data_IF_861354023646
#
_entry.id   IF_861354023646
#
_cell.length_a   1.000
_cell.length_b   1.000
_cell.length_c   1.000
_cell.angle_alpha   90.00
_cell.angle_beta   90.00
_cell.angle_gamma   90.00
#
_symmetry.space_group_name_H-M   'P 1'
#
loop_
_entity.id
_entity.type
_entity.pdbx_description
1 polymer ?
#
# COMPACT_ATOMS: atom_id res chain seq x y z
N UNK A 1 6.43 3.38 -19.11
CA UNK A 1 5.21 2.72 -18.07
C UNK A 1 4.09 3.80 -18.23
N UNK A 2 2.70 2.92 -18.25
CA UNK A 2 1.96 3.77 -18.43
C UNK A 2 1.28 4.20 -16.51
N UNK A 3 0.91 5.73 -16.79
CA UNK A 3 0.45 5.78 -15.14
C UNK A 3 -0.43 5.10 -14.23
N UNK A 4 -0.58 3.80 -14.49
CA UNK A 4 -1.32 3.14 -13.95
C UNK A 4 -1.95 3.11 -12.27
N UNK A 5 -1.04 3.66 -11.35
CA UNK A 5 -1.50 4.06 -9.94
C UNK A 5 -2.39 5.46 -10.34
N UNK A 6 -2.13 6.48 -11.18
CA UNK A 6 -2.51 7.73 -10.93
C UNK A 6 -3.75 7.43 -11.91
N UNK A 7 -3.86 6.51 -12.84
CA UNK A 7 -5.12 6.54 -13.46
C UNK A 7 -6.34 5.62 -12.29
N UNK A 8 -5.80 4.57 -11.81
CA UNK A 8 -6.49 3.84 -10.70
C UNK A 8 -7.31 4.83 -9.73
N UNK A 9 -6.47 5.58 -9.04
CA UNK A 9 -7.03 7.02 -8.36
C UNK A 9 -7.75 7.84 -9.08
N UNK A 10 -7.17 8.29 -9.57
CA UNK A 10 -8.78 9.06 -10.72
C UNK A 10 -9.83 8.24 -10.68
N UNK A 11 -9.45 6.99 -11.07
CA UNK A 11 -10.96 6.51 -11.47
C UNK A 11 -11.98 6.46 -10.32
N UNK A 12 -11.39 6.13 -9.30
CA UNK A 12 -11.80 6.11 -7.84
C UNK A 12 -12.46 7.24 -7.44
N UNK A 13 -11.66 8.32 -7.26
CA UNK A 13 -12.18 9.76 -6.90
C UNK A 13 -14.05 10.01 -7.74
N UNK A 14 -13.85 9.77 -8.89
CA UNK A 14 -15.11 9.97 -9.39
C UNK A 14 -16.66 9.70 -9.04
N UNK A 15 -16.19 8.27 -7.62
CA UNK A 15 -17.10 7.97 -6.85
C UNK A 15 -17.31 8.47 -5.77
N UNK A 16 -16.84 9.55 -5.49
CA UNK A 16 -16.14 10.41 -3.97
C UNK A 16 -17.10 11.50 -4.20
N UNK A 17 -18.49 11.62 -3.51
CA UNK A 17 -19.22 12.94 -3.59
C UNK A 17 -18.25 14.94 -3.19
N UNK A 18 -18.95 15.25 -3.53
CA UNK A 18 -18.38 17.08 -2.96
C UNK A 18 -18.45 17.10 -1.83
N UNK A 19 -17.18 17.58 -1.26
CA UNK A 19 -17.16 17.95 0.44
C UNK A 19 -17.04 16.41 0.68
N UNK A 20 -16.85 15.28 0.57
CA UNK A 20 -16.00 14.52 1.56
C UNK A 20 -14.66 14.47 1.74
N UNK A 21 -14.22 14.47 2.38
CA UNK A 21 -12.35 14.55 2.52
C UNK A 21 -11.84 13.36 2.42
N UNK A 22 -11.10 12.59 1.52
CA UNK A 22 -10.73 11.32 0.90
C UNK A 22 -9.75 11.19 0.52
N UNK A 23 -8.83 10.06 0.89
CA UNK A 23 -7.18 9.47 0.59
C UNK A 23 -7.73 7.93 -0.01
N UNK A 24 -6.85 7.38 -0.88
CA UNK A 24 -6.70 6.19 -1.49
C UNK A 24 -4.93 5.75 -0.78
N UNK A 25 -4.92 5.06 -0.60
CA UNK A 25 -3.39 3.92 -0.38
C UNK A 25 -3.74 2.56 -1.18
N UNK A 26 -2.72 3.42 -2.39
CA UNK A 26 -2.31 2.18 -3.59
C UNK A 26 -1.04 1.40 -2.64
N UNK A 27 -1.55 0.01 -2.14
CA UNK A 27 -0.65 -0.96 -1.19
C UNK A 27 -0.02 -1.96 -2.23
N UNK A 28 -0.79 -2.03 -3.88
CA UNK A 28 -0.15 -3.69 -4.10
C UNK A 28 1.05 -3.86 -4.44
N UNK A 29 2.17 -3.05 -4.30
CA UNK A 29 3.58 -3.20 -4.12
C UNK A 29 4.41 -3.29 -2.59
N UNK A 30 3.83 -2.87 -1.74
CA UNK A 30 4.14 -2.90 -0.10
C UNK A 30 2.91 -4.29 0.22
N UNK A 31 1.97 -4.65 -0.08
CA UNK A 31 1.32 -5.78 0.51
C UNK A 31 1.78 -6.60 0.87
N UNK A 32 2.89 -7.78 -0.54
CA UNK A 32 3.61 -8.55 0.06
C UNK A 32 5.09 -8.35 -0.44
N UNK A 33 5.83 -9.25 0.59
CA UNK A 33 7.02 -8.76 0.53
C UNK A 33 7.44 -10.76 -0.23
N UNK A 34 8.64 -10.84 -1.25
CA UNK A 34 8.97 -11.82 -1.80
C UNK A 34 9.98 -12.38 -0.85
N UNK A 35 9.88 -14.13 -1.10
CA UNK A 35 10.96 -14.45 -0.92
C UNK A 35 12.56 -14.08 -0.65
N UNK A 36 12.99 -13.84 0.30
CA UNK A 36 14.64 -13.51 0.00
C UNK A 36 15.80 -14.31 -0.83
N UNK A 37 16.03 -14.11 -1.74
CA UNK A 37 17.07 -14.82 -2.77
C UNK A 37 16.31 -14.53 -4.13
N UNK A 38 15.62 -14.15 -4.55
CA UNK A 38 14.56 -13.90 -5.62
C UNK A 38 14.66 -13.02 -6.89
N UNK A 39 14.31 -13.04 -8.04
CA UNK A 39 14.52 -11.64 -8.62
C UNK A 39 14.28 -10.34 -8.40
N UNK A 40 13.16 -10.42 -7.42
CA UNK A 40 12.32 -9.25 -7.08
C UNK A 40 12.60 -8.83 -5.63
N UNK A 41 13.83 -9.27 -4.72
CA UNK A 41 13.93 -9.28 -3.81
C UNK A 41 14.33 -7.51 -3.09
N UNK A 42 12.68 -7.41 -2.45
CA UNK A 42 12.81 -6.01 -1.54
C UNK A 42 13.46 -6.49 -0.67
N UNK A 43 14.47 -5.63 -0.65
CA UNK A 43 15.54 -5.50 0.75
C UNK A 43 15.01 -6.20 2.37
N UNK A 44 15.08 -7.22 2.80
CA UNK A 44 14.70 -7.35 3.77
C UNK A 44 14.36 -6.80 5.22
N UNK A 45 13.52 -6.27 5.19
CA UNK A 45 13.22 -5.42 6.58
C UNK A 45 13.25 -6.05 7.64
N UNK A 46 14.24 -5.78 8.53
CA UNK A 46 14.30 -6.78 9.73
C UNK A 46 13.43 -6.94 10.93
N UNK A 47 12.45 -5.98 10.82
CA UNK A 47 10.98 -5.32 11.41
C UNK A 47 9.85 -6.45 10.58
N UNK A 48 9.74 -6.95 9.21
CA UNK A 48 9.12 -7.64 8.57
C UNK A 48 9.14 -9.35 8.34
N UNK A 49 7.90 -10.08 7.95
CA UNK A 49 8.12 -11.09 7.67
C UNK A 49 9.28 -11.44 7.00
N UNK A 50 9.73 -12.84 6.89
CA UNK A 50 10.82 -13.19 6.05
C UNK A 50 10.29 -13.50 4.42
N UNK A 51 8.70 -13.31 4.14
CA UNK A 51 8.12 -13.66 2.96
C UNK A 51 6.65 -13.72 3.43
N UNK A 52 5.91 -13.09 2.22
CA UNK A 52 4.81 -13.23 2.38
C UNK A 52 3.73 -12.11 2.84
N UNK A 53 2.77 -11.88 3.46
CA UNK A 53 1.81 -10.51 3.44
C UNK A 53 2.70 -9.77 4.75
N UNK A 54 2.45 -8.69 4.31
CA UNK A 54 3.34 -7.77 5.35
C UNK A 54 2.74 -6.97 6.63
N UNK A 55 1.42 -6.79 5.79
CA UNK A 55 0.90 -5.69 6.91
C UNK A 55 0.85 -4.11 7.15
N UNK A 56 1.51 -3.74 5.89
CA UNK A 56 1.90 -2.73 5.92
C UNK A 56 0.69 -1.65 5.38
N UNK A 57 0.86 -0.61 6.29
CA UNK A 57 -0.67 0.90 6.22
C UNK A 57 -1.27 0.00 7.66
N UNK A 58 -1.48 -0.79 8.19
CA UNK A 58 -1.74 -1.16 9.01
C UNK A 58 -1.63 -0.06 10.76
N UNK A 59 -0.20 -0.36 11.02
CA UNK A 59 0.15 0.33 12.27
C UNK A 59 0.24 2.44 11.56
N UNK A 60 0.29 2.56 10.34
CA UNK A 60 -0.02 3.95 9.77
C UNK A 60 -1.31 4.17 10.57
N UNK A 61 -2.61 3.74 9.91
CA UNK A 61 -4.00 3.67 10.58
C UNK A 61 -4.07 3.75 11.76
N UNK A 62 -3.84 2.58 12.59
CA UNK A 62 -4.00 2.67 13.41
C UNK A 62 -3.66 4.16 14.32
N UNK A 63 -2.21 4.48 14.03
CA UNK A 63 -1.68 5.96 14.97
C UNK A 63 -2.28 7.09 14.38
N UNK A 64 -2.85 6.81 13.09
CA UNK A 64 -3.71 7.92 12.59
C UNK A 64 -4.80 8.68 13.63
N UNK A 65 -5.53 7.08 13.67
CA UNK A 65 -6.94 7.28 14.62
C UNK A 65 -6.23 7.52 16.09
N UNK A 66 -5.49 7.01 16.05
CA UNK A 66 -4.86 7.47 17.99
C UNK A 66 -5.45 6.27 18.62
N UNK A 67 -5.61 4.67 18.15
CA UNK A 67 -5.94 3.80 18.46
C UNK A 67 -4.17 2.52 19.05
#
# INVERSE_FOLDING_TARGET
GQAGTIAGGAFLKEFVREGIPWCHFDIAGTAWDDIAGTAWDAKKKPYGPKAGATGNVIRLVLDFMGV
#
